data_IF_274338350402
#
_entry.id   IF_274338350402
#
_cell.length_a   1.000
_cell.length_b   1.000
_cell.length_c   1.000
_cell.angle_alpha   90.00
_cell.angle_beta   90.00
_cell.angle_gamma   90.00
#
_symmetry.space_group_name_H-M   'P 1'
#
loop_
_entity.id
_entity.type
_entity.pdbx_description
1 polymer ?
#
# COMPACT_ATOMS: atom_id res chain seq x y z
N UNK A 1 15.31 -6.99 -6.80
CA UNK A 1 14.00 -6.98 -7.65
C UNK A 1 13.20 -6.33 -7.43
N UNK A 2 13.05 -6.45 -5.96
CA UNK A 2 11.65 -5.58 -4.88
C UNK A 2 11.99 -3.96 -4.79
N UNK A 3 13.44 -3.34 -5.00
CA UNK A 3 13.72 -1.79 -5.25
C UNK A 3 13.25 -1.50 -6.83
N UNK A 4 13.00 -2.81 -8.02
CA UNK A 4 12.96 -1.81 -9.40
C UNK A 4 11.94 -2.99 -9.52
N UNK A 5 10.56 -3.28 -9.28
CA UNK A 5 9.16 -3.90 -8.93
C UNK A 5 8.32 -2.47 -10.05
N UNK A 6 8.42 -3.11 -11.42
CA UNK A 6 7.66 -2.65 -12.73
C UNK A 6 6.17 -2.70 -11.89
N UNK A 7 5.71 -1.82 -10.72
CA UNK A 7 4.53 -1.42 -10.51
C UNK A 7 3.52 0.20 -10.72
N UNK A 8 2.91 0.33 -11.15
CA UNK A 8 2.08 1.49 -11.19
C UNK A 8 0.59 1.41 -10.69
N UNK A 9 0.51 3.01 -10.84
CA UNK A 9 -0.88 3.09 -10.16
C UNK A 9 -1.57 4.16 -10.89
N UNK A 10 -2.54 4.17 -11.72
CA UNK A 10 -3.42 4.58 -12.66
C UNK A 10 -4.33 5.51 -12.26
N UNK A 11 -4.90 6.30 -12.94
CA UNK A 11 -5.88 7.45 -12.65
C UNK A 11 -7.14 6.83 -12.38
N UNK A 12 -7.42 5.76 -13.16
CA UNK A 12 -8.62 4.68 -13.14
C UNK A 12 -8.51 4.07 -11.27
N UNK A 13 -7.48 3.92 -11.05
CA UNK A 13 -7.56 3.47 -9.41
C UNK A 13 -7.39 1.93 -9.82
N UNK A 14 -6.70 1.36 -10.81
CA UNK A 14 -6.13 0.56 -10.81
C UNK A 14 -4.90 0.27 -10.91
N UNK A 15 -4.57 -0.62 -10.33
CA UNK A 15 -2.97 -1.45 -9.78
C UNK A 15 -2.34 -2.34 -10.83
N UNK A 16 -1.25 -1.94 -11.89
CA UNK A 16 -0.57 -2.94 -12.59
C UNK A 16 0.62 -3.21 -12.49
N UNK A 17 1.12 -4.49 -12.78
CA UNK A 17 2.46 -4.74 -12.52
C UNK A 17 2.93 -5.29 -13.74
N UNK A 18 3.85 -4.93 -14.39
CA UNK A 18 4.51 -5.18 -15.51
C UNK A 18 3.39 -5.33 -16.68
N UNK A 19 2.59 -4.26 -16.53
CA UNK A 19 1.32 -3.78 -17.57
C UNK A 19 0.45 -4.59 -17.68
N UNK A 20 0.61 -5.46 -16.86
CA UNK A 20 -0.82 -6.41 -16.31
C UNK A 20 -1.27 -5.65 -15.06
N UNK A 21 -2.86 -5.78 -15.27
CA UNK A 21 -4.37 -5.28 -14.26
C UNK A 21 -4.37 -6.25 -13.09
N UNK A 22 -3.19 -6.19 -11.56
CA UNK A 22 -3.27 -6.83 -10.76
C UNK A 22 -4.81 -6.60 -9.21
N UNK A 23 -4.85 -5.44 -10.19
CA UNK A 23 -6.04 -4.59 -9.04
C UNK A 23 -6.90 -5.82 -8.21
N UNK A 24 -7.50 -6.79 -8.70
CA UNK A 24 -8.67 -8.07 -7.95
C UNK A 24 -7.32 -9.15 -7.50
N UNK A 25 -6.32 -8.97 -8.08
CA UNK A 25 -6.09 -10.41 -8.16
C UNK A 25 -4.78 -10.18 -6.61
N UNK A 26 -4.35 -8.99 -6.24
CA UNK A 26 -3.16 -8.68 -5.10
C UNK A 26 -4.65 -9.22 -3.96
N UNK A 27 -5.97 -8.47 -3.97
CA UNK A 27 -6.93 -8.56 -2.99
C UNK A 27 -7.17 -10.52 -2.49
N UNK A 28 -6.43 -11.17 -3.33
CA UNK A 28 -6.50 -12.69 -2.57
C UNK A 28 -6.06 -12.86 -1.31
N UNK A 29 -6.62 -13.36 -0.50
CA UNK A 29 -6.12 -14.32 1.26
C UNK A 29 -4.94 -14.84 0.69
N UNK A 30 -4.41 -15.23 -0.58
CA UNK A 30 -3.43 -16.15 -1.00
C UNK A 30 -2.20 -15.27 -1.25
N UNK A 31 -2.13 -14.23 -1.67
CA UNK A 31 -1.31 -12.69 -1.87
C UNK A 31 -0.94 -12.34 -0.46
N UNK A 32 -2.21 -11.96 0.13
CA UNK A 32 -1.80 -11.63 1.78
C UNK A 32 -1.07 -12.10 2.26
N UNK A 33 -0.91 -13.54 2.31
CA UNK A 33 -0.43 -14.64 3.71
C UNK A 33 1.04 -14.54 2.47
N UNK A 34 1.35 -14.22 1.34
CA UNK A 34 2.47 -15.01 0.73
C UNK A 34 3.19 -13.50 1.05
N UNK A 35 2.53 -12.06 0.99
CA UNK A 35 3.21 -10.55 1.18
C UNK A 35 3.70 -10.57 2.54
N UNK A 36 2.82 -11.23 3.54
CA UNK A 36 3.29 -11.54 4.69
C UNK A 36 4.49 -12.11 5.42
N UNK A 37 4.92 -13.61 4.57
CA UNK A 37 5.91 -14.28 4.87
C UNK A 37 7.14 -13.65 4.37
N UNK A 38 6.85 -12.82 2.91
CA UNK A 38 8.55 -12.09 2.38
C UNK A 38 8.47 -10.97 3.25
N UNK A 39 7.43 -10.47 3.70
CA UNK A 39 7.51 -8.93 4.91
C UNK A 39 8.91 -8.50 5.99
N UNK A 40 8.91 -10.44 6.84
CA UNK A 40 9.82 -10.63 7.39
C UNK A 40 11.53 -10.17 7.05
N UNK A 41 11.66 -10.28 5.99
CA UNK A 41 12.81 -10.00 5.45
C UNK A 41 13.40 -8.75 5.59
N UNK A 42 14.33 -8.20 6.12
CA UNK A 42 14.78 -6.72 6.32
C UNK A 42 14.94 -5.89 4.80
N UNK A 43 15.57 -6.93 4.00
CA UNK A 43 16.41 -6.40 3.00
C UNK A 43 15.15 -6.05 1.99
N UNK A 44 14.11 -7.17 1.93
CA UNK A 44 12.74 -6.93 1.61
C UNK A 44 11.92 -5.49 1.37
N UNK A 45 11.79 -5.56 2.95
CA UNK A 45 11.69 -4.29 3.78
C UNK A 45 12.16 -2.89 3.09
N UNK A 46 13.67 -3.00 3.35
CA UNK A 46 14.59 -1.83 2.69
C UNK A 46 14.08 -1.61 1.03
N UNK A 47 14.02 -2.41 0.20
CA UNK A 47 14.28 -2.45 -0.97
C UNK A 47 12.25 -1.38 -1.32
N UNK A 48 11.30 -2.44 -0.73
CA UNK A 48 10.19 -1.58 -0.99
C UNK A 48 9.96 -0.26 -0.05
N UNK A 49 10.64 0.40 0.80
CA UNK A 49 10.76 1.37 1.16
C UNK A 49 11.69 2.04 0.35
N UNK A 50 12.32 1.75 -0.28
CA UNK A 50 13.32 2.96 -1.70
C UNK A 50 12.37 2.85 -2.82
N UNK A 51 11.35 1.85 -3.34
CA UNK A 51 10.08 1.98 -3.87
C UNK A 51 9.26 3.01 -3.75
N UNK A 52 9.16 2.99 -2.47
CA UNK A 52 7.58 3.63 -2.17
C UNK A 52 8.38 5.00 -2.04
N UNK A 53 9.45 5.63 -1.55
CA UNK A 53 9.75 6.79 -1.36
C UNK A 53 10.23 7.36 -3.06
N UNK A 54 10.31 6.63 -3.93
CA UNK A 54 10.57 6.99 -5.31
C UNK A 54 8.82 7.36 -5.80
N UNK A 55 7.78 6.86 -5.58
CA UNK A 55 6.63 7.55 -5.85
C UNK A 55 6.32 8.69 -5.55
N UNK A 56 7.14 9.94 -4.90
CA UNK A 56 6.86 11.47 -4.51
C UNK A 56 7.77 11.48 -5.36
N UNK A 57 7.05 12.18 -6.05
CA UNK A 57 6.99 13.42 -7.50
C UNK A 57 6.30 14.36 -8.17
N UNK A 58 6.66 15.58 -8.33
CA UNK A 58 5.92 16.33 -8.63
C UNK A 58 4.56 15.77 -9.35
N UNK A 59 3.51 16.90 -9.14
CA UNK A 59 2.51 17.76 -8.10
C UNK A 59 2.69 17.32 -6.72
N UNK A 60 2.66 15.90 -6.62
CA UNK A 60 3.01 15.41 -5.25
C UNK A 60 1.93 14.02 -5.36
N UNK A 61 2.48 13.25 -3.80
CA UNK A 61 1.72 12.03 -3.54
C UNK A 61 0.95 12.42 -2.40
N UNK A 62 -0.17 11.65 -2.42
CA UNK A 62 -0.74 11.10 -0.95
C UNK A 62 -1.11 9.47 -1.25
N UNK A 63 -0.30 9.06 0.27
CA UNK A 63 -0.03 7.71 0.32
C UNK A 63 -0.81 7.28 1.42
N UNK A 64 -1.54 6.11 2.07
CA UNK A 64 -2.07 5.56 2.74
C UNK A 64 -1.27 3.99 3.37
N UNK A 65 -1.43 4.31 4.72
CA UNK A 65 -0.86 3.23 5.47
C UNK A 65 -0.49 3.92 6.90
N UNK A 66 -0.18 2.90 7.81
CA UNK A 66 -0.17 2.44 8.96
C UNK A 66 1.37 3.48 9.45
N UNK A 67 2.73 3.39 8.55
CA UNK A 67 3.84 3.88 8.63
C UNK A 67 4.01 4.60 7.54
N UNK A 68 3.45 5.33 6.66
CA UNK A 68 3.61 6.61 5.81
C UNK A 68 3.76 7.83 6.37
N UNK A 69 3.12 8.06 7.23
CA UNK A 69 3.73 9.93 8.00
C UNK A 69 4.74 9.28 8.88
N UNK A 70 4.83 8.47 9.63
CA UNK A 70 6.37 8.08 10.70
C UNK A 70 7.52 7.31 10.50
N UNK A 71 7.34 6.89 9.58
CA UNK A 71 8.34 5.80 9.03
C UNK A 71 8.79 6.27 7.02
N UNK A 72 8.28 5.88 6.39
CA UNK A 72 7.99 6.12 4.94
C UNK A 72 8.40 7.91 4.70
N UNK A 73 7.48 8.17 4.94
CA UNK A 73 7.38 9.74 4.76
C UNK A 73 7.19 10.91 6.21
N UNK A 74 8.34 10.51 7.04
CA UNK A 74 8.27 11.69 8.51
C UNK A 74 8.66 12.92 7.87
N UNK A 75 8.56 13.71 6.88
CA UNK A 75 8.61 14.56 6.35
C UNK A 75 7.77 15.64 5.66
N UNK A 76 6.67 14.67 5.40
CA UNK A 76 5.52 14.58 4.78
C UNK A 76 4.85 15.98 5.54
N UNK A 77 3.97 17.25 4.36
CA UNK A 77 3.84 18.02 4.32
C UNK A 77 2.54 17.82 5.14
N UNK A 78 1.75 17.05 5.28
CA UNK A 78 0.46 16.94 5.72
C UNK A 78 0.15 15.68 6.25
N UNK A 79 -0.49 15.45 7.51
CA UNK A 79 -0.27 14.23 7.72
C UNK A 79 -2.20 14.26 8.57
N UNK A 80 -2.56 13.01 8.43
CA UNK A 80 -3.98 12.64 8.33
C UNK A 80 -3.86 11.59 9.01
N UNK A 81 -4.16 11.65 10.64
CA UNK A 81 -4.47 10.43 11.85
C UNK A 81 -6.13 10.33 11.36
N UNK A 82 -6.25 8.85 10.99
CA UNK A 82 -7.79 8.17 10.56
C UNK A 82 -8.15 7.81 11.54
N UNK A 83 -9.00 7.78 12.73
CA UNK A 83 -9.51 6.72 13.83
C UNK A 83 -11.19 6.70 13.65
N UNK A 84 -11.00 4.96 13.87
CA UNK A 84 -12.84 4.96 14.06
C UNK A 84 -13.00 4.00 15.26
N UNK A 85 -14.15 4.01 15.63
CA UNK A 85 -14.84 3.44 16.75
C UNK A 85 -14.52 1.69 16.47
N UNK A 86 -14.57 0.85 17.44
CA UNK A 86 -14.42 -0.51 17.15
C UNK A 86 -15.84 -0.81 16.30
N UNK A 87 -16.88 -0.55 16.98
CA UNK A 87 -18.02 -0.77 16.16
C UNK A 87 -18.12 -0.29 14.71
N UNK A 88 -17.84 1.25 14.43
CA UNK A 88 -17.69 1.35 12.44
C UNK A 88 -16.61 0.91 12.17
N UNK A 89 -15.69 0.37 12.89
CA UNK A 89 -14.57 -1.04 11.81
C UNK A 89 -15.54 -2.44 11.69
N UNK A 90 -16.08 -2.80 12.37
CA UNK A 90 -16.99 -3.66 12.25
C UNK A 90 -17.99 -3.92 11.07
N UNK A 91 -18.63 -2.55 10.95
CA UNK A 91 -19.48 -2.17 10.02
C UNK A 91 -18.91 -2.36 8.83
N UNK A 92 -17.36 -1.56 8.45
CA UNK A 92 -16.86 -1.37 7.33
C UNK A 92 -16.10 -2.86 6.69
N UNK A 93 -15.99 -2.95 7.81
CA UNK A 93 -15.27 -4.95 7.47
C UNK A 93 -16.52 -5.88 6.48
N UNK A 94 -17.85 -5.77 7.60
CA UNK A 94 -19.03 -6.45 6.87
C UNK A 94 -19.26 -6.01 5.81
N UNK A 95 -19.41 -4.98 5.64
CA UNK A 95 -19.31 -4.32 4.52
C UNK A 95 -18.72 -4.58 3.09
N UNK A 96 -17.04 -4.76 3.53
CA UNK A 96 -16.51 -4.99 2.44
C UNK A 96 -16.35 -6.32 2.06
N UNK A 97 -16.83 -7.42 2.84
CA UNK A 97 -17.10 -8.96 2.91
C UNK A 97 -18.65 -9.16 1.68
N UNK A 98 -19.52 -8.46 1.74
CA UNK A 98 -20.35 -8.75 0.75
C UNK A 98 -20.29 -8.07 -0.70
N UNK A 99 -19.27 -7.55 -1.11
CA UNK A 99 -18.71 -7.18 -2.28
C UNK A 99 -17.27 -7.58 -2.71
#
# INVERSE_FOLDING_TARGET
LAATLPVGFGADGRIRLAGDDVTDAIRAEAVGNGASRIAVHGAVRDALMALQRGFRRPPGLVADGRDMGTVVFPDAALKVFLTASAESRRISASRRRRF
#
